data_IF_568989196121
#
_entry.id   IF_568989196121
#
_cell.length_a   1.000
_cell.length_b   1.000
_cell.length_c   1.000
_cell.angle_alpha   90.00
_cell.angle_beta   90.00
_cell.angle_gamma   90.00
#
_symmetry.space_group_name_H-M   'P 1'
#
loop_
_entity.id
_entity.type
_entity.pdbx_description
1 polymer ?
#
# COMPACT_ATOMS: atom_id res chain seq x y z
N UNK A 1 -5.60 21.13 7.11
CA UNK A 1 -5.52 19.73 7.27
C UNK A 1 -6.86 19.42 7.98
N UNK A 2 -6.84 19.85 9.33
CA UNK A 2 -8.24 18.84 10.01
C UNK A 2 -9.45 18.85 9.01
N UNK A 3 -9.93 20.02 8.50
CA UNK A 3 -11.22 20.02 7.66
C UNK A 3 -11.18 19.12 6.79
N UNK A 4 -10.08 18.50 5.79
CA UNK A 4 -10.10 17.77 4.97
C UNK A 4 -10.20 16.56 5.12
N UNK A 5 -9.34 16.11 6.29
CA UNK A 5 -9.52 14.66 7.31
C UNK A 5 -11.08 14.70 7.31
N UNK A 6 -11.58 15.52 8.04
CA UNK A 6 -13.19 15.22 8.48
C UNK A 6 -13.95 15.18 7.46
N UNK A 7 -13.73 16.18 6.37
CA UNK A 7 -14.74 15.66 5.36
C UNK A 7 -14.19 14.31 4.69
N UNK A 8 -13.47 13.71 4.43
CA UNK A 8 -12.26 12.45 3.90
C UNK A 8 -13.16 11.46 4.45
N UNK A 9 -13.52 11.25 5.74
CA UNK A 9 -14.12 10.80 6.79
C UNK A 9 -15.47 10.76 6.59
N UNK A 10 -16.22 11.49 6.74
CA UNK A 10 -17.36 11.66 6.58
C UNK A 10 -17.80 10.76 5.45
N UNK A 11 -17.63 11.09 4.33
CA UNK A 11 -17.36 10.66 2.69
C UNK A 11 -17.08 9.56 2.58
N UNK A 12 -16.27 8.79 3.30
CA UNK A 12 -15.85 7.36 3.55
C UNK A 12 -17.10 6.80 4.25
N UNK A 13 -17.34 7.14 5.64
CA UNK A 13 -18.29 6.41 6.18
C UNK A 13 -19.35 6.38 5.85
N UNK A 14 -20.35 7.40 5.11
CA UNK A 14 -21.65 7.14 3.93
C UNK A 14 -21.22 6.14 2.71
N UNK A 15 -19.69 6.23 1.97
CA UNK A 15 -19.93 4.47 1.45
C UNK A 15 -19.68 3.58 2.32
N UNK A 16 -19.56 3.74 3.02
CA UNK A 16 -19.42 2.46 4.12
C UNK A 16 -20.75 1.89 4.22
N UNK A 17 -21.71 2.50 3.84
CA UNK A 17 -23.07 2.34 4.87
C UNK A 17 -23.51 1.53 3.54
N UNK A 18 -23.44 1.62 2.44
CA UNK A 18 -23.67 0.67 1.14
C UNK A 18 -22.56 -0.58 0.27
N UNK A 19 -21.75 -0.40 1.97
CA UNK A 19 -20.76 -1.99 1.69
C UNK A 19 -21.08 -2.80 2.21
N UNK A 20 -21.42 -3.99 2.00
CA UNK A 20 -20.88 -5.62 2.86
C UNK A 20 -19.58 -5.54 3.33
N UNK A 21 -19.62 -6.12 4.42
CA UNK A 21 -18.36 -6.28 5.28
C UNK A 21 -17.16 -6.69 4.68
N UNK A 22 -17.45 -7.73 3.64
CA UNK A 22 -17.01 -7.93 2.41
C UNK A 22 -15.89 -7.22 1.54
N UNK A 23 -16.82 -6.57 0.90
CA UNK A 23 -16.74 -5.30 0.32
C UNK A 23 -15.65 -4.06 0.62
N UNK A 24 -15.99 -3.61 2.72
CA UNK A 24 -15.31 -3.13 3.19
C UNK A 24 -13.94 -3.64 3.57
N UNK A 25 -14.23 -4.96 3.99
CA UNK A 25 -12.52 -5.78 4.28
C UNK A 25 -11.48 -5.54 2.46
N UNK A 26 -12.24 -5.65 1.43
CA UNK A 26 -11.59 -5.58 -0.04
C UNK A 26 -11.43 -4.49 -0.49
N UNK A 27 -11.40 -2.93 0.18
CA UNK A 27 -11.37 -1.82 0.06
C UNK A 27 -10.15 -1.44 0.08
N UNK A 28 -9.56 -1.25 -0.95
CA UNK A 28 -8.01 -0.80 -0.82
C UNK A 28 -7.82 1.11 -1.59
N UNK A 29 -7.34 1.85 -0.83
CA UNK A 29 -6.98 3.07 -1.32
C UNK A 29 -5.69 3.28 -1.72
N UNK A 30 -5.55 4.32 -3.43
CA UNK A 30 -4.60 4.55 -3.78
C UNK A 30 -4.23 6.02 -3.53
N UNK A 31 -3.14 6.28 -2.90
CA UNK A 31 -2.91 7.61 -2.91
C UNK A 31 -1.88 7.94 -4.05
N UNK A 32 -1.96 9.14 -4.68
CA UNK A 32 -0.81 9.39 -5.92
C UNK A 32 -0.49 10.51 -5.12
N UNK A 33 0.80 11.31 -5.11
CA UNK A 33 1.92 12.03 -4.50
C UNK A 33 3.11 12.00 -4.84
N UNK A 34 4.14 13.16 -4.36
CA UNK A 34 5.31 13.24 -4.69
C UNK A 34 6.15 12.05 -3.88
N UNK A 35 7.07 11.63 -4.12
CA UNK A 35 8.35 10.46 -3.22
C UNK A 35 8.33 11.49 -1.68
N UNK A 36 8.84 12.99 -1.75
CA UNK A 36 9.07 12.97 -1.28
C UNK A 36 8.13 13.19 -0.29
N UNK A 37 6.78 13.92 -0.42
CA UNK A 37 5.78 13.77 0.38
C UNK A 37 4.82 12.14 1.04
N UNK A 38 5.98 10.91 0.73
CA UNK A 38 4.97 9.39 1.10
C UNK A 38 5.41 9.08 2.40
N UNK A 39 6.66 9.52 3.23
CA UNK A 39 6.45 9.51 4.71
C UNK A 39 5.51 10.26 5.48
N UNK A 40 5.25 10.28 6.11
CA UNK A 40 4.40 10.91 6.89
C UNK A 40 3.09 11.41 6.39
N UNK A 41 2.67 11.12 5.01
CA UNK A 41 1.59 11.30 4.11
C UNK A 41 0.32 11.63 4.98
N UNK A 42 -0.35 12.57 5.05
CA UNK A 42 -1.63 13.10 6.30
C UNK A 42 -2.43 11.78 5.51
N UNK A 43 -2.74 11.35 3.95
CA UNK A 43 -3.74 10.93 3.72
C UNK A 43 -3.71 9.03 3.79
N UNK A 44 -2.41 8.49 3.51
CA UNK A 44 -1.58 7.89 3.78
C UNK A 44 -2.51 7.13 5.67
N UNK A 45 -1.39 7.96 6.18
CA UNK A 45 -1.56 7.83 7.56
C UNK A 45 -3.25 7.79 7.97
N UNK A 46 -4.09 8.38 7.59
CA UNK A 46 -5.75 8.42 8.01
C UNK A 46 -5.94 6.99 7.79
N UNK A 47 -6.04 6.58 7.06
CA UNK A 47 -6.64 5.08 6.18
C UNK A 47 -5.65 4.42 6.44
N UNK A 48 -4.68 3.93 6.79
CA UNK A 48 -3.78 3.38 7.96
C UNK A 48 -4.72 2.83 8.65
N UNK A 49 -4.51 4.01 9.65
CA UNK A 49 -5.18 3.71 11.04
C UNK A 49 -6.56 3.34 10.74
N UNK A 50 -7.75 4.10 9.83
CA UNK A 50 -8.82 3.31 9.28
C UNK A 50 -8.77 1.77 9.41
N UNK A 51 -7.98 1.81 8.77
CA UNK A 51 -7.91 0.20 7.75
C UNK A 51 -7.12 -0.87 8.91
N UNK A 52 -6.40 -0.34 10.30
CA UNK A 52 -5.46 -1.17 10.92
C UNK A 52 -4.36 -1.37 10.60
N UNK A 53 -3.83 -1.09 9.40
CA UNK A 53 -2.48 -1.27 9.03
C UNK A 53 -1.37 -0.77 9.61
N UNK A 54 -0.18 -1.16 10.18
CA UNK A 54 0.68 -1.12 11.28
C UNK A 54 1.66 -0.23 10.33
N UNK A 55 1.88 -0.31 9.19
CA UNK A 55 3.32 0.22 8.47
C UNK A 55 3.10 1.73 7.87
N UNK A 56 1.55 2.00 7.81
CA UNK A 56 1.20 3.22 7.16
C UNK A 56 0.76 2.90 5.97
N UNK A 57 1.61 1.84 4.98
CA UNK A 57 1.28 1.25 3.41
C UNK A 57 1.25 -0.40 3.74
N UNK A 58 0.18 -0.66 2.64
CA UNK A 58 0.34 -2.09 3.17
C UNK A 58 -0.88 -2.87 1.98
N UNK A 59 -1.45 -3.66 2.39
CA UNK A 59 -2.40 -4.55 1.89
C UNK A 59 -3.89 -3.31 1.30
N UNK A 60 -3.95 -2.59 1.75
CA UNK A 60 -5.40 -1.51 1.49
C UNK A 60 -4.69 -0.33 1.63
N UNK A 61 -3.37 0.32 1.73
CA UNK A 61 -3.39 1.78 1.48
C UNK A 61 -1.47 1.55 0.49
N UNK A 62 -1.75 1.82 -0.60
CA UNK A 62 -1.04 1.94 -1.60
C UNK A 62 -0.63 3.55 -1.99
N UNK A 63 0.54 3.57 -2.24
CA UNK A 63 1.12 5.18 -2.19
C UNK A 63 1.53 5.00 -3.42
N UNK A 64 1.24 6.02 -4.48
CA UNK A 64 1.25 5.94 -5.95
C UNK A 64 2.29 7.02 -6.27
N UNK A 65 3.95 7.11 -6.12
CA UNK A 65 4.51 7.86 -6.49
C UNK A 65 4.65 8.71 -7.70
N UNK A 66 4.68 10.42 -7.86
CA UNK A 66 5.18 10.48 -8.98
C UNK A 66 3.95 10.16 -10.57
N UNK A 67 2.35 9.91 -9.90
CA UNK A 67 1.84 9.18 -10.71
C UNK A 67 0.28 9.99 -9.97
N UNK A 68 0.17 10.88 -11.26
CA UNK A 68 -0.83 12.08 -11.29
C UNK A 68 -2.31 11.94 -12.15
N UNK A 69 -1.75 10.54 -12.66
CA UNK A 69 -3.16 10.17 -13.79
C UNK A 69 -3.77 9.52 -13.02
N UNK A 70 -5.40 9.51 -12.97
CA UNK A 70 -5.98 8.63 -12.37
C UNK A 70 -5.96 6.85 -13.02
N UNK A 71 -6.01 7.06 -14.14
CA UNK A 71 -6.33 5.66 -14.53
C UNK A 71 -4.54 5.18 -14.73
N UNK A 72 -3.65 5.68 -14.50
CA UNK A 72 -2.05 5.00 -14.26
C UNK A 72 -2.51 4.28 -13.19
N UNK A 73 -2.85 5.38 -11.71
CA UNK A 73 -3.11 4.90 -10.42
C UNK A 73 -3.73 3.57 -10.34
N UNK A 74 -5.00 3.96 -11.37
CA UNK A 74 -5.64 2.19 -10.99
C UNK A 74 -5.06 0.89 -11.46
N UNK A 75 -4.42 1.23 -12.40
CA UNK A 75 -3.82 0.79 -13.71
C UNK A 75 -2.80 -0.28 -12.58
N UNK A 76 -2.23 0.65 -11.70
CA UNK A 76 -0.74 0.28 -10.63
C UNK A 76 -1.35 -0.82 -10.18
N UNK A 77 -2.46 -0.01 -9.25
CA UNK A 77 -3.12 -1.00 -8.25
C UNK A 77 -3.64 -2.48 -8.77
N UNK A 78 -4.03 -2.34 -10.37
CA UNK A 78 -4.71 -3.48 -10.45
C UNK A 78 -3.18 -4.40 -10.87
N UNK A 79 -2.53 -4.14 -11.20
CA UNK A 79 -0.98 -4.95 -10.90
C UNK A 79 -0.74 -5.60 -9.86
N UNK A 80 -0.64 -4.59 -8.65
CA UNK A 80 -0.53 -4.99 -7.76
C UNK A 80 -1.21 -6.07 -6.95
N UNK A 81 -2.77 -5.83 -6.95
CA UNK A 81 -3.54 -6.47 -6.55
C UNK A 81 -3.19 -8.00 -7.41
N UNK A 82 -3.05 -8.03 -8.79
CA UNK A 82 -3.17 -9.74 -9.49
C UNK A 82 -1.79 -10.14 -9.08
N UNK A 83 -0.71 -9.89 -8.76
CA UNK A 83 1.01 -10.10 -8.53
C UNK A 83 0.70 -10.29 -7.06
N UNK A 84 0.09 -9.75 -6.39
CA UNK A 84 -0.36 -9.94 -4.83
C UNK A 84 -0.56 -11.07 -4.98
N UNK A 85 -2.13 -11.83 -5.73
CA UNK A 85 -2.58 -13.01 -5.68
C UNK A 85 -1.88 -13.96 -5.91
N UNK A 86 -1.10 -13.80 -7.24
CA UNK A 86 -0.34 -14.79 -8.04
C UNK A 86 0.81 -14.87 -6.96
N UNK A 87 1.32 -13.88 -6.19
CA UNK A 87 2.17 -14.43 -4.99
C UNK A 87 2.49 -15.22 -3.93
N UNK A 88 0.77 -14.76 -3.72
CA UNK A 88 0.64 -15.76 -2.60
C UNK A 88 0.15 -17.27 -2.70
N UNK A 89 -0.33 -17.14 -3.98
CA UNK A 89 -0.60 -18.75 -5.04
C UNK A 89 0.22 -19.62 -5.08
N UNK A 90 1.35 -18.89 -5.43
CA UNK A 90 3.08 -19.48 -5.71
C UNK A 90 4.01 -20.03 -4.68
N UNK A 91 3.87 -18.48 -3.53
CA UNK A 91 4.74 -18.62 -2.69
C UNK A 91 4.54 -18.49 -1.61
N UNK A 92 3.04 -18.63 -1.07
CA UNK A 92 2.73 -18.52 -0.14
C UNK A 92 2.46 -17.17 1.02
N UNK A 93 2.81 -16.21 -0.15
CA UNK A 93 3.35 -14.93 0.78
C UNK A 93 3.47 -14.13 -0.20
N UNK A 94 2.10 -12.99 0.20
CA UNK A 94 1.21 -11.81 -0.99
C UNK A 94 2.28 -10.85 -1.38
N UNK A 95 3.43 -10.77 -0.50
CA UNK A 95 4.43 -9.74 -0.69
C UNK A 95 5.88 -10.15 -1.50
N UNK A 96 6.03 -11.79 -1.48
CA UNK A 96 7.07 -12.15 -2.17
C UNK A 96 7.62 -11.15 -3.73
N UNK A 97 6.62 -10.86 -4.44
CA UNK A 97 7.15 -9.98 -5.75
C UNK A 97 6.45 -9.03 -5.83
N UNK A 98 6.60 -8.21 -4.64
CA UNK A 98 6.48 -6.72 -4.56
C UNK A 98 8.34 -6.57 -3.85
N UNK A 99 9.17 -7.52 -3.86
CA UNK A 99 10.74 -7.73 -3.24
C UNK A 99 11.74 -7.61 -4.49
N UNK A 100 12.40 -7.33 -4.65
CA UNK A 100 13.61 -7.25 -5.20
C UNK A 100 13.71 -8.83 -5.30
N UNK A 101 13.75 -9.73 -6.70
CA UNK A 101 14.00 -10.68 -7.17
C UNK A 101 15.52 -11.46 -6.48
N UNK A 102 16.47 -10.84 -6.21
CA UNK A 102 17.78 -11.04 -5.75
C UNK A 102 17.70 -10.65 -4.32
N UNK A 103 16.95 -10.03 -4.09
CA UNK A 103 16.95 -9.48 -2.25
C UNK A 103 17.30 -10.28 -1.68
N UNK A 104 17.31 -11.52 -1.39
CA UNK A 104 17.89 -12.22 -0.32
C UNK A 104 19.14 -12.97 -0.39
N UNK A 105 19.48 -13.22 -1.69
CA UNK A 105 20.77 -13.24 -2.26
C UNK A 105 21.72 -12.01 -1.64
N UNK A 106 21.04 -11.05 -2.15
CA UNK A 106 21.85 -9.68 -2.18
C UNK A 106 22.11 -9.37 -0.37
N UNK A 107 21.23 -10.00 0.60
CA UNK A 107 21.22 -9.70 1.92
C UNK A 107 22.68 -10.73 2.06
N UNK A 108 22.66 -11.78 1.89
CA UNK A 108 23.43 -12.88 2.04
C UNK A 108 24.88 -11.85 1.52
N UNK A 109 25.04 -11.42 0.68
CA UNK A 109 26.42 -11.02 0.16
C UNK A 109 26.84 -9.71 0.71
N UNK A 110 25.90 -9.05 1.20
CA UNK A 110 26.34 -7.68 1.73
C UNK A 110 26.75 -7.88 3.19
N UNK A 111 25.95 -9.05 4.15
CA UNK A 111 25.93 -9.41 5.27
C UNK A 111 27.86 -9.94 5.50
N UNK A 112 27.77 -10.63 4.32
CA UNK A 112 29.53 -11.04 3.91
C UNK A 112 30.70 -10.04 4.12
N UNK A 113 30.18 -9.18 3.43
CA UNK A 113 31.16 -8.22 2.64
C UNK A 113 31.20 -7.05 4.37
N UNK A 114 30.10 -7.39 4.84
CA UNK A 114 30.31 -5.97 6.69
C UNK A 114 30.54 -6.81 7.66
N UNK A 115 30.50 -7.92 7.61
CA UNK A 115 31.32 -9.30 8.56
C UNK A 115 32.32 -8.63 8.90
N UNK A 116 32.47 -7.53 10.60
CA UNK A 116 33.66 -7.52 11.33
C UNK A 116 34.63 -8.59 11.03
N UNK A 117 35.73 -8.46 11.41
CA UNK A 117 36.98 -8.90 11.55
C UNK A 117 36.83 -9.96 13.32
#
# INVERSE_FOLDING_TARGET
>A
MRVQLRATHKQVMEWKKDMTAEEWAALTVIVPGSQTARSENATVQYFARLFGESTGEGRRVVYAESLWDEEKALRLLGTMRLDGKLAEAVFGDRFRMYRDFLADGARAAIDDILAPE
#
